data_IF_427920723158
#
_entry.id   IF_427920723158
#
_cell.length_a   1.000
_cell.length_b   1.000
_cell.length_c   1.000
_cell.angle_alpha   90.00
_cell.angle_beta   90.00
_cell.angle_gamma   90.00
#
_symmetry.space_group_name_H-M   'P 1'
#
loop_
_entity.id
_entity.type
_entity.pdbx_description
1 polymer ?
#
# COMPACT_ATOMS: atom_id res chain seq x y z
N UNK A 1 50.31 -6.62 12.66
CA UNK A 1 49.08 -7.47 13.33
C UNK A 1 47.88 -6.89 12.64
N UNK A 2 47.49 -6.95 11.36
CA UNK A 2 46.63 -6.70 10.41
C UNK A 2 45.73 -8.55 10.42
N UNK A 3 44.57 -7.90 10.86
CA UNK A 3 43.62 -7.98 9.35
C UNK A 3 42.06 -8.63 10.14
N UNK A 4 40.75 -8.29 9.42
CA UNK A 4 39.82 -8.72 9.79
C UNK A 4 38.49 -8.44 10.81
N UNK A 5 37.36 -7.13 10.28
CA UNK A 5 36.11 -7.30 10.19
C UNK A 5 35.66 -6.21 10.00
N UNK A 6 35.65 -6.15 8.11
CA UNK A 6 35.30 -5.25 7.52
C UNK A 6 34.50 -5.95 6.56
N UNK A 7 33.42 -6.41 6.61
CA UNK A 7 32.52 -7.16 5.90
C UNK A 7 30.78 -7.28 6.38
N UNK A 8 30.06 -6.12 6.47
CA UNK A 8 28.66 -6.23 6.17
C UNK A 8 27.86 -5.08 5.30
N UNK A 9 28.45 -4.48 4.43
CA UNK A 9 27.87 -3.51 3.58
C UNK A 9 27.98 -4.68 2.18
N UNK A 10 27.22 -4.95 1.55
CA UNK A 10 26.05 -5.16 0.26
C UNK A 10 25.41 -5.96 0.18
N UNK A 11 24.75 -5.89 -0.92
CA UNK A 11 23.01 -6.68 -1.00
C UNK A 11 22.22 -5.73 -1.17
N UNK A 12 21.64 -5.19 -1.50
CA UNK A 12 20.33 -4.70 -1.53
C UNK A 12 20.16 -3.50 -2.89
N UNK A 13 20.53 -3.59 -3.71
CA UNK A 13 19.93 -3.11 -5.17
C UNK A 13 20.04 -4.44 -5.91
N UNK A 14 19.14 -4.93 -6.15
CA UNK A 14 18.61 -5.71 -7.51
C UNK A 14 16.94 -5.37 -8.25
N UNK A 15 17.24 -4.67 -8.97
CA UNK A 15 16.57 -4.80 -10.19
C UNK A 15 16.16 -3.92 -11.36
N UNK A 16 16.97 -3.49 -12.19
CA UNK A 16 16.71 -2.74 -13.27
C UNK A 16 16.52 -3.52 -14.41
N UNK A 17 15.83 -2.93 -15.52
CA UNK A 17 15.88 -3.31 -17.23
C UNK A 17 14.70 -4.04 -17.32
N UNK A 18 13.66 -3.40 -18.69
CA UNK A 18 12.93 -4.07 -19.37
C UNK A 18 12.18 -3.67 -20.54
N UNK A 19 12.44 -2.91 -21.11
CA UNK A 19 11.97 -2.69 -22.18
C UNK A 19 11.35 -1.06 -23.00
N UNK A 20 12.22 -0.71 -23.73
CA UNK A 20 11.52 0.73 -24.28
C UNK A 20 10.98 0.73 -26.01
N UNK A 21 9.84 1.69 -26.43
CA UNK A 21 9.30 1.76 -27.40
C UNK A 21 8.88 3.34 -27.39
N UNK A 22 9.31 4.25 -28.41
CA UNK A 22 9.05 5.57 -28.55
C UNK A 22 8.25 5.52 -29.27
N UNK A 23 7.15 6.09 -29.89
CA UNK A 23 6.45 7.00 -31.06
C UNK A 23 5.87 8.13 -30.51
N UNK A 24 5.92 9.34 -30.92
CA UNK A 24 5.51 10.16 -31.70
C UNK A 24 4.13 10.42 -31.76
N UNK A 25 3.68 11.90 -31.53
CA UNK A 25 2.49 12.26 -32.03
C UNK A 25 2.51 14.03 -31.65
N UNK A 26 3.00 14.30 -32.49
CA UNK A 26 2.85 16.04 -32.82
C UNK A 26 1.86 16.93 -31.57
N UNK A 27 2.52 18.17 -31.40
CA UNK A 27 1.35 19.03 -32.07
C UNK A 27 0.67 19.92 -30.97
N UNK A 28 0.71 20.63 -30.58
CA UNK A 28 0.35 22.32 -29.93
C UNK A 28 -1.16 22.18 -29.54
N UNK A 29 -1.17 22.83 -28.81
CA UNK A 29 -3.03 22.54 -27.87
C UNK A 29 -3.50 21.94 -26.91
N UNK A 30 -3.47 22.60 -25.53
CA UNK A 30 -5.07 23.02 -25.05
C UNK A 30 -5.03 23.09 -23.67
N UNK A 31 -4.95 24.41 -23.31
CA UNK A 31 -6.23 24.75 -21.91
C UNK A 31 -5.63 23.82 -20.73
N UNK A 32 -5.61 24.39 -19.53
CA UNK A 32 -5.26 24.44 -18.20
C UNK A 32 -5.79 23.13 -17.72
N UNK A 33 -4.55 22.52 -16.82
CA UNK A 33 -4.83 21.06 -16.40
C UNK A 33 -6.24 21.10 -15.06
N UNK A 34 -7.47 21.17 -15.05
CA UNK A 34 -8.30 21.71 -14.03
C UNK A 34 -9.64 20.69 -14.29
N UNK A 35 -9.63 19.92 -14.42
CA UNK A 35 -11.27 19.34 -14.79
C UNK A 35 -11.11 17.92 -15.70
N UNK A 36 -10.81 16.84 -14.88
CA UNK A 36 -11.15 15.21 -14.53
C UNK A 36 -10.91 14.68 -13.05
N UNK A 37 -12.08 13.99 -12.43
CA UNK A 37 -12.34 13.77 -11.47
C UNK A 37 -10.90 12.74 -11.07
N UNK A 38 -10.49 12.19 -9.54
CA UNK A 38 -9.47 11.37 -8.98
C UNK A 38 -9.88 9.99 -9.51
N UNK A 39 -9.54 9.54 -10.58
CA UNK A 39 -10.16 9.00 -11.17
C UNK A 39 -9.06 7.79 -10.53
N UNK A 40 -9.20 7.18 -9.30
CA UNK A 40 -9.13 6.12 -8.35
C UNK A 40 -7.26 5.72 -8.77
N UNK A 41 -6.13 5.99 -8.27
CA UNK A 41 -5.38 5.34 -7.49
C UNK A 41 -5.88 3.80 -6.76
N UNK A 42 -4.87 2.98 -7.66
CA UNK A 42 -5.60 1.46 -6.76
C UNK A 42 -5.72 2.15 -5.37
N UNK A 43 -6.31 1.60 -4.76
CA UNK A 43 -7.14 2.15 -2.94
C UNK A 43 -6.04 2.02 -2.18
N UNK A 44 -5.25 2.28 -1.50
CA UNK A 44 -4.46 2.29 -0.39
C UNK A 44 -5.85 1.52 0.45
N UNK A 45 -7.31 1.96 0.05
CA UNK A 45 -8.57 1.09 0.30
C UNK A 45 -8.31 -0.52 0.07
N UNK A 46 -7.62 -1.27 -0.11
CA UNK A 46 -7.36 -2.77 -0.33
C UNK A 46 -6.70 -3.23 1.14
N UNK A 47 -5.50 -1.86 1.17
CA UNK A 47 -4.37 -2.79 1.83
C UNK A 47 -5.04 -3.81 3.37
N UNK A 48 -5.31 -4.70 3.12
CA UNK A 48 -6.03 -5.73 4.66
C UNK A 48 -4.91 -5.16 6.30
N UNK A 49 -5.76 -4.20 6.65
CA UNK A 49 -5.05 -3.73 7.69
C UNK A 49 -5.89 -3.23 9.15
N UNK A 50 -5.59 -3.25 10.31
CA UNK A 50 -6.59 -2.62 11.14
C UNK A 50 -6.43 -1.21 11.21
N UNK A 51 -7.49 -0.11 11.30
CA UNK A 51 -7.45 1.00 11.17
C UNK A 51 -7.76 1.68 12.30
N UNK A 52 -7.80 0.85 13.55
CA UNK A 52 -7.23 1.29 15.02
C UNK A 52 -6.48 0.51 15.59
N UNK A 53 -6.26 1.30 16.45
CA UNK A 53 -4.64 0.61 16.81
C UNK A 53 -5.13 -0.37 18.01
N UNK A 54 -6.25 -0.41 18.83
CA UNK A 54 -6.71 -1.09 19.78
C UNK A 54 -7.63 -2.66 19.58
N UNK A 55 -7.36 -2.77 18.08
CA UNK A 55 -8.02 -4.08 17.24
C UNK A 55 -7.68 -5.28 18.32
N UNK A 56 -6.65 -5.62 18.90
CA UNK A 56 -6.44 -6.89 19.49
C UNK A 56 -7.13 -6.79 20.89
N UNK A 57 -7.04 -5.45 21.36
CA UNK A 57 -8.26 -5.61 22.48
C UNK A 57 -9.52 -6.05 22.53
N UNK A 58 -10.29 -5.47 21.09
CA UNK A 58 -11.88 -6.00 20.83
C UNK A 58 -11.87 -7.22 19.77
N UNK A 59 -10.87 -8.02 19.66
CA UNK A 59 -10.80 -9.17 18.65
C UNK A 59 -11.57 -10.07 19.15
N UNK A 60 -11.98 -10.34 20.42
CA UNK A 60 -13.23 -10.85 21.01
C UNK A 60 -14.57 -10.51 20.84
N UNK A 61 -14.67 -9.32 20.19
CA UNK A 61 -16.31 -8.57 19.79
C UNK A 61 -16.17 -9.16 18.09
N UNK A 62 -15.48 -9.30 17.44
CA UNK A 62 -15.67 -9.81 15.73
C UNK A 62 -16.59 -10.59 15.76
N UNK A 63 -17.45 -11.04 16.12
CA UNK A 63 -18.25 -12.03 16.48
C UNK A 63 -19.55 -11.54 17.30
N UNK A 64 -19.60 -10.52 17.88
CA UNK A 64 -20.55 -9.78 18.53
C UNK A 64 -21.79 -9.34 18.21
N UNK A 65 -22.77 -9.34 18.09
CA UNK A 65 -24.08 -9.20 17.35
C UNK A 65 -24.04 -7.41 17.71
N UNK A 66 -23.76 -6.90 18.28
CA UNK A 66 -23.81 -5.47 18.96
C UNK A 66 -22.88 -4.88 18.22
N UNK A 67 -21.36 -5.19 18.27
CA UNK A 67 -20.35 -4.36 17.82
C UNK A 67 -19.57 -5.33 16.59
N UNK A 68 -19.97 -5.99 16.69
CA UNK A 68 -19.12 -6.92 15.52
C UNK A 68 -18.97 -6.26 13.78
N UNK A 69 -19.99 -5.57 13.46
CA UNK A 69 -19.75 -5.57 12.30
C UNK A 69 -18.96 -3.99 12.42
N UNK A 70 -19.36 -2.86 13.42
CA UNK A 70 -18.62 -2.04 13.82
C UNK A 70 -16.72 -2.39 13.85
N UNK A 71 -15.96 -3.21 14.63
CA UNK A 71 -15.09 -3.64 14.77
C UNK A 71 -14.47 -4.17 13.53
N UNK A 72 -15.25 -5.85 12.81
CA UNK A 72 -15.18 -6.06 11.57
C UNK A 72 -14.34 -4.95 10.70
N UNK A 73 -15.24 -3.70 10.38
CA UNK A 73 -15.20 -2.67 9.50
C UNK A 73 -13.91 -1.67 9.90
N UNK A 74 -13.24 -1.61 10.80
CA UNK A 74 -12.40 -1.08 11.76
C UNK A 74 -11.28 -2.06 11.85
N UNK A 75 -11.20 -3.05 11.95
CA UNK A 75 -10.49 -4.56 12.45
C UNK A 75 -10.11 -5.86 11.32
N UNK A 76 -10.50 -4.92 10.08
CA UNK A 76 -10.55 -5.96 9.35
C UNK A 76 -9.91 -7.07 9.17
N UNK A 77 -8.10 -6.72 9.52
CA UNK A 77 -6.76 -7.74 9.66
C UNK A 77 -6.82 -8.96 11.10
N UNK A 78 -7.46 -7.77 11.87
CA UNK A 78 -7.45 -8.88 13.04
C UNK A 78 -8.79 -9.50 13.04
N UNK A 79 -9.90 -8.85 12.54
CA UNK A 79 -11.71 -9.95 12.79
C UNK A 79 -11.15 -11.29 11.73
N UNK A 80 -9.86 -11.25 10.55
CA UNK A 80 -9.89 -11.96 9.51
C UNK A 80 -10.94 -12.15 7.97
N UNK A 81 -10.90 -10.56 8.40
CA UNK A 81 -12.05 -9.89 7.12
C UNK A 81 -11.46 -10.08 5.86
N UNK A 82 -9.91 -10.31 5.50
CA UNK A 82 -8.98 -9.99 4.41
C UNK A 82 -7.74 -11.14 5.38
#
# INVERSE_FOLDING_TARGET
METIVDDIILEVNKSMDGNKVESNILGENIAPLLSSPFESLPSAQNACRDLRRDCYSYIHLCNSTDYGEYIRNSCNLSCGMC
#
